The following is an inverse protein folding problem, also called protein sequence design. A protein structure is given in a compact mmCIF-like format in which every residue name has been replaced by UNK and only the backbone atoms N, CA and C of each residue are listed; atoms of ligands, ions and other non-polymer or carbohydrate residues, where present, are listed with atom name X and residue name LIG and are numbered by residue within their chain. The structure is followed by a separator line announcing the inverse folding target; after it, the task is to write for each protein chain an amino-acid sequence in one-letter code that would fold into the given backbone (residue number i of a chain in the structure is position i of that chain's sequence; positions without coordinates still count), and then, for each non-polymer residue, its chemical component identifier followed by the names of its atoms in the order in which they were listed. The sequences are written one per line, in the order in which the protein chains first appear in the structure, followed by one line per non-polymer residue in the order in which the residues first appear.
data_IF_740487119082
#
_entry.id   IF_740487119082
#
_cell.length_a   1.000
_cell.length_b   1.000
_cell.length_c   1.000
_cell.angle_alpha   90.00
_cell.angle_beta   90.00
_cell.angle_gamma   90.00
#
_symmetry.space_group_name_H-M   'P 1'
#
loop_
_entity.id
_entity.type
_entity.pdbx_description
1 polymer ?
#
# COMPACT_ATOMS: atom_id res chain seq x y z
N UNK A 1 35.37 -14.52 -3.55
CA UNK A 1 34.67 -13.87 -3.32
C UNK A 1 33.82 -12.70 -3.97
N UNK A 2 32.56 -12.78 -4.55
CA UNK A 2 32.16 -11.80 -4.68
C UNK A 2 31.63 -10.72 -3.89
N UNK A 3 32.22 -9.49 -3.44
CA UNK A 3 31.97 -8.68 -2.83
C UNK A 3 30.49 -7.96 -3.27
N UNK A 4 29.43 -8.03 -2.36
CA UNK A 4 28.40 -7.01 -2.84
C UNK A 4 28.34 -5.80 -2.04
N UNK A 5 28.52 -4.83 -2.75
CA UNK A 5 28.55 -3.39 -2.06
C UNK A 5 27.03 -2.56 -2.58
N UNK A 6 27.07 -1.92 -1.24
CA UNK A 6 25.39 -1.00 -1.58
C UNK A 6 25.29 0.25 -0.22
N UNK A 7 24.54 1.30 -0.61
CA UNK A 7 24.06 1.87 0.50
C UNK A 7 22.78 2.06 0.17
N UNK A 8 21.74 1.86 0.77
CA UNK A 8 20.29 2.11 0.77
C UNK A 8 20.01 3.17 2.05
N UNK A 9 19.19 4.29 1.97
CA UNK A 9 18.51 5.28 2.40
C UNK A 9 17.13 4.88 2.20
N UNK A 10 16.63 4.82 3.63
CA UNK A 10 14.94 5.08 3.14
C UNK A 10 14.50 6.56 4.45
N UNK A 11 13.31 7.48 3.61
CA UNK A 11 12.92 8.21 3.76
C UNK A 11 11.43 8.09 4.23
N UNK A 12 11.12 7.93 5.15
CA UNK A 12 9.01 7.99 5.13
C UNK A 12 8.99 9.42 5.65
N UNK A 13 8.20 10.01 4.84
CA UNK A 13 7.73 11.30 5.38
C UNK A 13 6.08 10.99 5.74
N UNK A 14 5.55 11.54 7.04
CA UNK A 14 4.08 11.31 7.45
C UNK A 14 3.48 12.47 8.25
N UNK A 15 2.68 13.17 7.84
CA UNK A 15 2.20 13.71 8.68
C UNK A 15 0.83 13.69 9.36
N UNK A 16 -0.24 14.01 10.34
CA UNK A 16 -1.34 13.73 10.88
C UNK A 16 -1.90 15.19 11.03
N UNK A 17 -3.07 15.35 10.65
CA UNK A 17 -3.83 17.09 10.39
C UNK A 17 -5.15 16.81 10.66
N UNK A 18 -5.82 17.47 11.27
CA UNK A 18 -7.55 17.25 11.41
C UNK A 18 -8.43 18.74 10.17
N UNK A 19 -8.54 18.41 8.78
CA UNK A 19 -9.42 19.59 8.38
C UNK A 19 -10.89 19.47 8.95
N UNK A 20 -11.64 20.82 9.37
CA UNK A 20 -12.70 20.76 9.66
C UNK A 20 -12.89 20.53 11.06
N UNK A 21 -11.80 20.37 12.48
CA UNK A 21 -12.12 19.69 13.43
C UNK A 21 -12.71 18.15 13.32
N UNK A 22 -12.86 17.49 12.10
CA UNK A 22 -13.68 16.35 12.11
C UNK A 22 -13.06 15.22 10.70
N UNK A 23 -12.54 15.88 10.37
CA UNK A 23 -11.76 15.20 9.22
C UNK A 23 -10.62 14.94 9.53
N UNK A 24 -10.13 13.50 9.66
CA UNK A 24 -8.38 13.19 10.15
C UNK A 24 -7.46 12.62 8.58
N UNK A 25 -6.70 13.41 8.31
CA UNK A 25 -6.05 13.47 7.38
C UNK A 25 -4.49 12.77 7.97
N UNK A 26 -4.16 11.98 6.65
CA UNK A 26 -2.64 11.03 7.30
C UNK A 26 -2.44 11.10 5.72
N UNK A 27 -1.54 12.17 5.17
CA UNK A 27 -0.23 11.92 4.06
C UNK A 27 0.60 10.98 4.76
N UNK A 28 1.23 10.39 3.58
CA UNK A 28 2.46 9.42 4.09
C UNK A 28 3.14 9.53 2.32
N UNK A 29 4.13 9.75 2.12
CA UNK A 29 5.48 9.91 1.12
C UNK A 29 6.72 8.87 1.85
N UNK A 30 6.66 7.89 0.63
CA UNK A 30 7.86 7.01 1.19
C UNK A 30 8.79 7.08 0.00
N UNK A 31 10.10 7.57 0.26
CA UNK A 31 11.37 7.62 -0.62
C UNK A 31 12.15 6.71 -0.47
N UNK A 32 13.03 5.98 -1.45
CA UNK A 32 13.64 4.56 -1.20
C UNK A 32 15.16 5.08 -1.76
N UNK A 33 16.00 4.89 -1.70
CA UNK A 33 17.13 5.42 -2.46
C UNK A 33 18.55 4.40 -2.28
N UNK A 34 18.75 3.70 -3.28
CA UNK A 34 20.18 2.62 -3.26
C UNK A 34 21.08 3.27 -4.48
N UNK A 35 22.22 3.06 -3.57
CA UNK A 35 23.49 3.22 -4.45
C UNK A 35 24.35 2.04 -4.34
N UNK A 36 24.65 1.58 -5.98
CA UNK A 36 25.92 0.59 -6.05
C UNK A 36 26.34 0.88 -6.67
N UNK A 37 27.56 0.19 -6.34
CA UNK A 37 29.26 -0.07 -6.98
C UNK A 37 29.26 -0.49 -8.29
N UNK A 38 28.50 -0.74 -8.68
CA UNK A 38 28.22 -1.97 -10.47
C UNK A 38 26.99 -2.24 -10.62
N UNK A 39 26.84 -2.06 -11.63
CA UNK A 39 25.66 -2.76 -12.49
C UNK A 39 26.07 -3.91 -13.53
N UNK A 40 25.52 -5.25 -13.68
CA UNK A 40 25.91 -6.12 -14.98
C UNK A 40 24.56 -6.01 -15.88
N UNK A 41 25.58 -5.92 -17.26
CA UNK A 41 24.65 -6.01 -18.45
C UNK A 41 24.49 -7.43 -19.00
N UNK A 42 23.87 -7.83 -19.71
CA UNK A 42 23.72 -9.13 -20.11
C UNK A 42 23.32 -9.22 -21.80
N UNK A 43 24.11 -9.69 -22.18
CA UNK A 43 24.12 -10.41 -23.68
C UNK A 43 23.88 -11.69 -23.98
N UNK A 44 23.13 -12.23 -25.39
CA UNK A 44 23.57 -13.46 -25.46
C UNK A 44 24.93 -13.45 -27.03
N UNK A 45 25.69 -14.58 -26.68
CA UNK A 45 26.26 -14.59 -27.43
C UNK A 45 26.06 -15.99 -28.18
N UNK A 46 25.97 -15.79 -29.75
CA UNK A 46 25.14 -16.34 -30.65
C UNK A 46 26.18 -17.03 -31.23
N UNK A 47 27.05 -17.18 -31.40
CA UNK A 47 28.66 -18.12 -31.76
C UNK A 47 28.81 -19.19 -30.27
N UNK A 48 28.73 -19.17 -29.21
CA UNK A 48 29.02 -19.85 -28.35
C UNK A 48 27.76 -20.03 -27.56
N UNK A 49 26.28 -19.84 -27.76
CA UNK A 49 25.17 -19.94 -27.26
C UNK A 49 25.14 -20.23 -25.67
N UNK A 50 25.89 -18.89 -25.36
CA UNK A 50 25.54 -18.28 -23.93
C UNK A 50 25.46 -17.30 -23.62
N UNK A 51 24.87 -16.93 -22.68
CA UNK A 51 24.89 -15.92 -21.80
C UNK A 51 25.77 -15.12 -21.16
N UNK A 52 26.54 -14.00 -21.65
CA UNK A 52 27.44 -13.10 -21.51
C UNK A 52 27.12 -12.26 -20.66
N UNK A 53 27.52 -11.95 -19.48
CA UNK A 53 27.19 -10.84 -18.33
C UNK A 53 28.91 -10.13 -18.08
N UNK A 54 28.30 -8.68 -18.67
CA UNK A 54 29.58 -7.60 -18.43
C UNK A 54 29.29 -7.03 -16.85
N UNK A 55 30.38 -6.69 -16.35
CA UNK A 55 30.39 -5.70 -15.28
C UNK A 55 30.44 -4.25 -15.36
N UNK A 56 29.98 -3.32 -14.95
CA UNK A 56 30.33 -1.91 -15.11
C UNK A 56 30.52 -1.28 -13.58
N UNK A 57 32.24 -0.99 -13.27
CA UNK A 57 31.95 -0.52 -12.22
C UNK A 57 32.07 0.40 -12.27
N UNK A 58 31.19 1.42 -11.38
CA UNK A 58 30.94 3.01 -11.19
C UNK A 58 29.74 3.19 -10.23
N UNK A 59 29.63 4.36 -10.07
CA UNK A 59 28.69 5.46 -9.05
C UNK A 59 27.13 4.70 -9.90
N UNK A 60 26.51 4.49 -9.03
CA UNK A 60 24.97 3.38 -9.81
C UNK A 60 23.84 4.44 -8.52
N UNK A 61 23.16 4.87 -8.89
CA UNK A 61 22.31 5.12 -8.18
C UNK A 61 20.47 4.85 -9.00
N UNK A 62 20.00 4.31 -7.97
CA UNK A 62 18.00 3.50 -8.51
C UNK A 62 17.57 4.13 -7.21
N UNK A 63 16.60 4.64 -7.76
CA UNK A 63 15.43 5.12 -6.72
C UNK A 63 13.81 4.74 -6.74
N UNK A 64 12.98 4.50 -6.06
CA UNK A 64 11.65 4.31 -6.13
C UNK A 64 10.79 4.93 -4.96
N UNK A 65 10.04 5.82 -4.56
CA UNK A 65 8.70 6.12 -4.10
C UNK A 65 7.49 5.87 -4.39
N UNK A 66 6.82 6.15 -3.13
CA UNK A 66 5.20 6.03 -3.03
C UNK A 66 4.77 7.03 -2.70
N UNK A 67 3.00 7.23 -2.35
CA UNK A 67 2.26 8.51 -2.10
C UNK A 67 1.39 7.84 -1.77
N UNK A 68 0.72 7.74 -0.07
CA UNK A 68 -0.39 7.35 -0.16
C UNK A 68 -1.15 8.50 1.04
N UNK A 69 -2.45 8.68 0.76
CA UNK A 69 -3.48 9.60 1.96
C UNK A 69 -4.41 8.94 2.54
N UNK A 70 -4.66 9.68 3.66
CA UNK A 70 -5.95 8.86 4.06
C UNK A 70 -6.63 9.74 4.72
N UNK A 71 -8.08 9.85 4.66
CA UNK A 71 -9.16 10.78 5.35
C UNK A 71 -10.15 9.82 6.02
N UNK A 72 -10.08 10.14 7.33
CA UNK A 72 -11.19 9.16 8.09
C UNK A 72 -12.18 10.40 9.07
N UNK A 73 -13.34 9.97 9.22
CA UNK A 73 -14.04 10.66 9.77
C UNK A 73 -14.70 9.92 11.14
N UNK A 74 -15.41 10.81 12.16
CA UNK A 74 -16.46 9.88 13.05
C UNK A 74 -17.80 10.44 12.92
N UNK A 75 -18.66 10.15 12.97
CA UNK A 75 -20.32 10.48 12.93
C UNK A 75 -21.07 9.85 14.31
N UNK A 76 -21.66 10.51 14.86
CA UNK A 76 -22.49 9.58 15.92
C UNK A 76 -24.26 9.79 15.95
N UNK A 77 -24.64 9.01 15.76
CA UNK A 77 -26.20 9.12 16.50
C UNK A 77 -26.25 8.45 17.28
N UNK A 78 -27.31 9.18 18.18
CA UNK A 78 -27.98 9.06 19.50
C UNK A 78 -29.17 8.83 19.06
N UNK A 79 -30.03 7.84 19.41
CA UNK A 79 -31.59 7.58 19.70
C UNK A 79 -31.98 7.05 21.19
N UNK A 80 -33.08 7.97 21.60
CA UNK A 80 -33.71 7.99 22.96
C UNK A 80 -35.15 7.48 22.45
N UNK A 81 -34.77 5.78 22.63
CA UNK A 81 -36.24 5.47 22.97
C UNK A 81 -37.29 6.02 23.49
N UNK A 82 -38.67 5.73 22.70
CA UNK A 82 -39.86 6.78 23.36
C UNK A 82 -39.94 5.63 24.46
N UNK A 83 -40.54 6.17 25.71
CA UNK A 83 -40.86 5.28 26.86
C UNK A 83 -41.70 4.84 27.23
N UNK A 84 -42.84 5.60 26.16
CA UNK A 84 -44.45 4.93 26.34
C UNK A 84 -44.26 3.38 25.18
N UNK A 85 -43.11 2.85 23.95
CA UNK A 85 -43.14 1.80 23.48
C UNK A 85 -42.53 1.02 23.86
N UNK A 86 -41.00 1.82 24.35
CA UNK A 86 -39.99 0.60 25.16
C UNK A 86 -40.08 0.00 26.71
N UNK A 87 -40.74 0.99 27.42
CA UNK A 87 -40.40 1.23 28.73
C UNK A 87 -39.38 2.06 29.26
N UNK A 88 -39.09 1.99 30.62
CA UNK A 88 -37.74 2.83 30.95
C UNK A 88 -36.26 2.36 31.16
N UNK A 89 -36.67 0.62 30.62
CA UNK A 89 -35.28 0.27 30.63
C UNK A 89 -34.33 0.10 29.51
N UNK A 90 -34.51 0.25 28.10
CA UNK A 90 -33.66 1.44 27.13
C UNK A 90 -33.67 2.51 27.26
N UNK A 91 -32.29 3.42 27.63
CA UNK A 91 -32.18 4.77 28.14
C UNK A 91 -31.78 5.45 26.56
N UNK A 92 -31.10 4.55 25.98
CA UNK A 92 -30.29 5.47 24.80
C UNK A 92 -29.40 3.89 23.78
N UNK A 93 -29.64 4.43 22.53
CA UNK A 93 -28.89 3.58 21.83
C UNK A 93 -27.76 4.59 21.23
N UNK A 94 -26.73 4.43 21.29
CA UNK A 94 -25.46 5.28 20.49
C UNK A 94 -24.88 4.01 19.12
N UNK A 95 -25.23 4.91 17.93
CA UNK A 95 -24.39 4.70 16.37
C UNK A 95 -23.30 4.91 16.45
N UNK A 96 -22.21 4.55 16.04
CA UNK A 96 -20.51 5.77 15.68
C UNK A 96 -20.31 4.92 14.65
N UNK A 97 -20.47 5.80 13.17
CA UNK A 97 -20.36 5.27 11.62
C UNK A 97 -18.59 5.93 11.41
N UNK A 98 -17.86 5.02 10.96
CA UNK A 98 -16.56 5.82 11.05
C UNK A 98 -16.18 5.43 9.46
N UNK A 99 -16.51 6.18 9.07
CA UNK A 99 -16.07 6.28 7.22
C UNK A 99 -14.67 6.72 6.78
N UNK A 100 -13.69 5.84 6.19
CA UNK A 100 -12.76 6.19 5.76
C UNK A 100 -12.13 5.87 4.14
N UNK A 101 -11.96 7.25 3.58
CA UNK A 101 -11.13 6.76 2.17
C UNK A 101 -9.41 6.89 2.15
N UNK A 102 -9.36 5.76 1.57
CA UNK A 102 -7.29 5.99 1.18
C UNK A 102 -7.18 5.84 -0.35
N UNK A 103 -6.59 6.97 -0.61
CA UNK A 103 -5.54 6.88 -2.25
C UNK A 103 -4.18 6.55 -1.66
N UNK A 104 -3.72 5.35 -2.68
CA UNK A 104 -2.29 5.07 -2.90
C UNK A 104 -1.21 5.25 -3.99
N UNK A 105 -0.36 5.34 -4.56
CA UNK A 105 0.48 5.40 -5.61
C UNK A 105 1.63 5.21 -5.87
N UNK A 106 2.14 4.78 -6.71
CA UNK A 106 3.43 4.74 -7.18
C UNK A 106 3.66 4.18 -8.39
N UNK A 107 4.63 4.85 -9.02
CA UNK A 107 4.56 5.32 -10.90
C UNK A 107 5.32 3.42 -11.07
N UNK A 108 5.41 2.98 -12.00
CA UNK A 108 5.83 1.81 -12.92
C UNK A 108 7.56 2.21 -12.84
N UNK A 109 8.07 1.69 -11.95
CA UNK A 109 9.63 1.72 -12.01
C UNK A 109 10.15 0.91 -13.14
N UNK A 110 9.49 0.12 -13.92
CA UNK A 110 9.76 -1.02 -14.61
C UNK A 110 9.64 0.03 -16.41
N UNK A 111 9.49 1.13 -16.01
CA UNK A 111 9.45 1.94 -17.37
C UNK A 111 10.92 2.01 -17.78
N UNK A 112 10.92 2.32 -19.18
CA UNK A 112 12.42 2.29 -19.79
C UNK A 112 13.22 3.49 -19.41
N UNK A 113 12.34 4.60 -19.11
CA UNK A 113 12.62 6.09 -18.97
C UNK A 113 13.73 5.75 -17.23
N UNK A 114 13.38 4.96 -16.47
CA UNK A 114 14.28 4.76 -15.70
C UNK A 114 15.68 3.92 -15.54
N UNK A 115 15.74 3.12 -16.83
CA UNK A 115 16.95 2.29 -17.12
C UNK A 115 17.29 0.93 -16.15
N UNK A 116 15.83 0.83 -15.00
CA UNK A 116 16.38 -0.13 -13.65
C UNK A 116 15.95 -1.64 -14.34
N UNK A 117 15.46 -1.82 -15.71
CA UNK A 117 15.51 -2.57 -16.37
C UNK A 117 15.68 -2.49 -17.86
N UNK A 118 16.14 -3.65 -18.43
CA UNK A 118 16.60 -4.38 -19.40
C UNK A 118 16.25 -5.34 -20.40
N UNK A 119 16.53 -5.96 -21.38
CA UNK A 119 16.62 -7.43 -22.63
C UNK A 119 17.35 -7.55 -22.79
N UNK A 120 17.19 -8.46 -23.56
CA UNK A 120 18.55 -9.30 -24.91
C UNK A 120 17.41 -10.55 -25.88
N UNK A 121 18.33 -10.64 -26.49
CA UNK A 121 17.54 -11.52 -27.08
C UNK A 121 18.44 -12.72 -27.17
N UNK A 122 17.59 -14.38 -27.40
CA UNK A 122 18.48 -15.20 -27.05
C UNK A 122 17.42 -16.04 -27.86
N UNK A 123 18.65 -16.64 -28.29
CA UNK A 123 18.53 -18.08 -29.91
C UNK A 123 18.13 -19.17 -28.85
N UNK A 124 17.60 -20.04 -28.94
CA UNK A 124 17.27 -21.46 -28.66
C UNK A 124 17.84 -22.41 -29.32
N UNK A 125 18.12 -23.50 -29.51
CA UNK A 125 18.26 -24.76 -30.00
C UNK A 125 17.37 -25.16 -31.52
N UNK A 126 16.39 -24.85 -31.49
CA UNK A 126 15.10 -24.91 -32.19
C UNK A 126 15.53 -23.72 -33.17
N UNK A 127 16.11 -22.83 -33.25
CA UNK A 127 16.01 -21.65 -33.44
C UNK A 127 14.98 -20.58 -33.82
N UNK A 128 14.41 -20.80 -32.33
CA UNK A 128 13.65 -19.12 -31.99
C UNK A 128 14.24 -18.32 -31.15
N UNK A 129 13.63 -17.12 -31.04
CA UNK A 129 14.01 -16.45 -30.49
C UNK A 129 13.26 -15.89 -29.21
N UNK A 130 13.98 -15.84 -28.05
CA UNK A 130 12.76 -15.27 -27.07
C UNK A 130 13.48 -14.07 -26.43
N UNK A 131 12.87 -13.09 -26.08
CA UNK A 131 13.22 -11.84 -25.27
C UNK A 131 13.15 -12.18 -23.70
N UNK A 132 14.24 -12.18 -23.35
CA UNK A 132 14.94 -12.31 -22.12
C UNK A 132 14.91 -10.82 -20.71
N UNK A 133 14.03 -10.78 -20.43
CA UNK A 133 13.82 -9.57 -19.21
C UNK A 133 14.98 -9.70 -17.98
N UNK A 134 15.62 -8.72 -17.78
CA UNK A 134 16.72 -8.67 -17.21
C UNK A 134 16.65 -7.27 -16.04
N UNK A 135 16.93 -7.21 -14.90
CA UNK A 135 17.60 -5.79 -14.31
C UNK A 135 19.54 -6.18 -14.34
N UNK A 136 20.11 -5.03 -14.19
CA UNK A 136 21.03 -4.87 -14.42
C UNK A 136 21.71 -4.76 -13.03
N UNK A 137 20.69 -4.37 -11.91
CA UNK A 137 21.06 -4.27 -10.44
C UNK A 137 20.48 -5.52 -9.71
N UNK A 138 20.21 -6.52 -10.42
CA UNK A 138 19.27 -8.05 -9.69
C UNK A 138 20.39 -8.31 -8.76
N UNK A 139 21.76 -8.77 -9.02
CA UNK A 139 22.77 -9.08 -8.08
C UNK A 139 23.17 -7.71 -6.87
N UNK A 140 22.17 -6.45 -6.76
CA UNK A 140 22.77 -5.32 -6.25
C UNK A 140 21.66 -5.92 -4.35
N UNK A 141 22.72 -5.33 -3.46
CA UNK A 141 22.62 -5.97 -2.31
C UNK A 141 21.04 -5.61 -1.41
N UNK A 142 20.41 -4.59 -2.17
CA UNK A 142 19.51 -4.08 -1.94
C UNK A 142 18.04 -4.11 -3.10
N UNK A 143 18.35 -5.12 -4.05
CA UNK A 143 17.68 -5.23 -4.99
C UNK A 143 17.33 -4.43 -6.18
N UNK A 144 16.01 -4.39 -6.69
CA UNK A 144 15.32 -3.02 -7.99
C UNK A 144 14.33 -3.03 -7.03
N UNK A 145 13.64 -1.71 -7.66
CA UNK A 145 12.16 -1.35 -7.26
C UNK A 145 11.55 -1.81 -8.52
N UNK A 146 9.95 -3.15 -7.44
CA UNK A 146 9.34 -3.71 -8.37
C UNK A 146 8.64 -2.49 -9.83
N UNK A 147 8.36 -3.95 -10.79
CA UNK A 147 7.58 -3.18 -12.30
C UNK A 147 6.42 -2.87 -11.66
N UNK A 148 5.42 -2.47 -12.24
CA UNK A 148 4.71 -2.07 -13.02
C UNK A 148 3.87 -1.08 -11.75
N UNK A 149 2.88 -0.02 -12.23
CA UNK A 149 2.36 1.32 -11.52
C UNK A 149 1.41 0.20 -10.59
N UNK A 150 1.46 0.97 -9.30
CA UNK A 150 0.39 0.79 -8.39
C UNK A 150 -0.74 2.05 -8.14
N UNK A 151 -1.90 2.11 -8.27
CA UNK A 151 -3.05 3.14 -8.01
C UNK A 151 -4.06 2.76 -7.46
N UNK A 152 -4.19 2.61 -6.33
CA UNK A 152 -5.80 2.10 -5.65
C UNK A 152 -6.42 3.22 -4.62
N UNK A 153 -7.96 3.06 -4.72
CA UNK A 153 -8.46 4.21 -3.90
C UNK A 153 -9.69 2.99 -2.83
N UNK A 154 -9.68 3.18 -1.73
CA UNK A 154 -10.07 2.17 -0.80
C UNK A 154 -11.24 3.04 0.03
N UNK A 155 -12.37 2.47 -0.03
CA UNK A 155 -13.53 2.96 1.09
C UNK A 155 -13.77 1.74 2.19
N UNK A 156 -13.94 2.50 3.43
CA UNK A 156 -14.27 1.87 4.00
C UNK A 156 -15.66 1.87 5.39
N UNK A 157 -16.25 1.60 5.71
CA UNK A 157 -17.38 1.83 6.61
C UNK A 157 -17.46 0.97 7.93
N UNK A 158 -16.70 1.57 9.38
CA UNK A 158 -16.76 0.43 10.50
C UNK A 158 -18.11 1.13 11.41
N UNK A 159 -18.68 0.68 11.77
CA UNK A 159 -20.05 0.53 12.41
C UNK A 159 -19.61 -0.10 13.99
N UNK A 160 -20.65 0.65 14.74
CA UNK A 160 -20.73 0.52 16.14
C UNK A 160 -21.71 1.02 16.77
N UNK A 161 -22.49 -0.06 17.80
CA UNK A 161 -23.93 0.21 17.88
C UNK A 161 -23.54 -0.41 19.60
N UNK A 162 -24.28 0.56 20.49
CA UNK A 162 -24.22 0.15 21.49
C UNK A 162 -25.36 0.73 22.61
N UNK A 163 -25.76 0.43 23.19
CA UNK A 163 -27.28 0.36 24.27
C UNK A 163 -27.02 0.52 25.70
N UNK A 164 -27.65 1.83 26.16
CA UNK A 164 -27.92 2.31 27.52
C UNK A 164 -28.79 1.61 28.25
N UNK A 165 -28.82 0.63 29.51
CA UNK A 165 -30.00 0.23 29.99
C UNK A 165 -29.79 0.30 31.07
N UNK A 166 -30.68 0.60 31.56
CA UNK A 166 -31.25 0.97 33.37
C UNK A 166 -31.02 -0.74 33.72
N UNK A 167 -29.78 -0.56 35.24
CA UNK A 167 -29.71 -1.86 35.95
C UNK A 167 -29.67 -1.47 37.44
N UNK A 168 -30.36 -1.95 37.74
CA UNK A 168 -29.77 -2.21 39.01
C UNK A 168 -29.30 -2.80 40.31
N UNK A 169 -28.42 -3.38 38.98
CA UNK A 169 -26.89 -3.78 39.89
C UNK A 169 -25.62 -3.60 39.65
N UNK A 170 -25.82 -2.23 38.92
CA UNK A 170 -24.29 -1.18 38.55
C UNK A 170 -24.26 -0.20 39.29
N UNK A 171 -23.69 0.40 40.22
CA UNK A 171 -23.39 1.67 41.01
C UNK A 171 -23.67 2.79 40.36
N UNK A 172 -23.97 3.05 38.77
CA UNK A 172 -24.27 3.99 38.45
C UNK A 172 -25.67 3.79 37.25
N UNK A 173 -26.53 2.50 38.05
CA UNK A 173 -27.70 2.54 37.66
C UNK A 173 -27.81 2.37 36.05
N UNK A 174 -26.92 2.41 35.45
CA UNK A 174 -26.82 2.25 33.67
C UNK A 174 -25.75 1.03 33.17
N UNK A 175 -26.25 0.12 32.46
CA UNK A 175 -25.38 -0.73 31.65
C UNK A 175 -24.98 -0.43 30.30
N UNK A 176 -23.66 -0.30 30.08
CA UNK A 176 -23.45 -0.38 28.92
C UNK A 176 -24.01 -1.37 27.81
N UNK A 177 -24.12 -1.91 27.24
CA UNK A 177 -24.31 -3.23 26.21
C UNK A 177 -23.54 -2.99 24.60
N UNK A 178 -22.91 -3.15 24.18
CA UNK A 178 -22.43 -3.27 22.87
C UNK A 178 -23.45 -4.55 22.07
N UNK A 179 -24.01 -3.96 21.08
CA UNK A 179 -24.91 -5.20 19.96
C UNK A 179 -24.21 -4.97 18.58
N UNK A 180 -23.06 -4.52 18.10
CA UNK A 180 -22.49 -4.71 17.53
C UNK A 180 -21.05 -4.06 17.75
N UNK A 181 -20.20 -4.77 18.07
CA UNK A 181 -18.41 -4.40 18.24
C UNK A 181 -18.11 -3.40 17.08
N UNK A 182 -18.37 -4.03 15.87
CA UNK A 182 -17.88 -3.92 14.96
C UNK A 182 -18.32 -4.72 13.80
N UNK A 183 -19.30 -3.75 12.63
CA UNK A 183 -19.20 -3.95 11.32
C UNK A 183 -19.19 -3.47 10.40
N UNK A 184 -17.82 -3.85 9.78
CA UNK A 184 -16.92 -3.57 8.48
C UNK A 184 -17.58 -3.57 7.30
N UNK A 185 -17.66 -2.33 6.21
CA UNK A 185 -17.68 -2.65 4.83
C UNK A 185 -16.57 -2.13 4.60
N UNK A 186 -15.66 -2.94 3.37
CA UNK A 186 -14.35 -2.54 2.39
C UNK A 186 -14.54 -2.49 1.19
N UNK A 187 -14.28 -1.64 0.47
CA UNK A 187 -14.05 -1.69 -1.46
C UNK A 187 -13.01 -1.07 -1.87
N UNK A 188 -12.13 -1.89 -2.39
CA UNK A 188 -11.42 -1.34 -2.91
C UNK A 188 -11.19 -1.16 -4.81
N UNK A 189 -10.96 -0.09 -5.22
CA UNK A 189 -10.67 -0.04 -6.71
C UNK A 189 -9.38 0.56 -7.10
N UNK A 190 -8.75 -0.96 -8.12
CA UNK A 190 -7.22 -0.99 -8.13
C UNK A 190 -7.29 0.00 -9.75
N UNK A 191 -6.71 1.09 -9.67
CA UNK A 191 -6.57 2.06 -11.00
C UNK A 191 -5.86 1.41 -11.61
N UNK A 192 -4.70 0.80 -11.21
CA UNK A 192 -3.76 0.29 -12.22
C UNK A 192 -3.85 -1.18 -12.80
N UNK A 193 -5.37 -1.38 -12.71
CA UNK A 193 -5.44 -2.88 -13.58
C UNK A 193 -5.60 -2.66 -14.85
N UNK A 194 -4.66 -3.47 -15.96
CA UNK A 194 -4.56 -3.33 -16.84
C UNK A 194 -6.18 -4.52 -17.26
N UNK A 195 -6.99 -4.12 -18.14
CA UNK A 195 -7.58 -5.18 -18.65
C UNK A 195 -6.91 -6.17 -19.30
N UNK A 196 -7.21 -7.41 -19.14
CA UNK A 196 -6.51 -8.47 -19.74
C UNK A 196 -6.71 -8.76 -21.27
N UNK A 197 -6.46 -8.36 -22.13
CA UNK A 197 -6.53 -7.58 -23.44
C UNK A 197 -7.30 -9.83 -23.75
#
# INVERSE_FOLDING_TARGET
KNWRNGMQHRIPISGSFTLFNYINVNPSFNFTDRMYTNKVTRSWNTTTQKEVADTTYGFHNIYNWDFSISASTKLYGMFIPNRKLFGDKIQAIRHVITPSVSFSYAPDFGASRYGYYSSYQRTNPDGSVDLVDYSPYSNGLYGVPGRGNMGSVSFSFDNNVEMKIKSDKDSTGIRKLSIIDNLGFRMSYNMAAKEKP
#
